data_IF_952665727064
#
_entry.id   IF_952665727064
#
_cell.length_a   1.000
_cell.length_b   1.000
_cell.length_c   1.000
_cell.angle_alpha   90.00
_cell.angle_beta   90.00
_cell.angle_gamma   90.00
#
_symmetry.space_group_name_H-M   'P 1'
#
loop_
_entity.id
_entity.type
_entity.pdbx_description
1 polymer ?
#
# COMPACT_ATOMS: atom_id res chain seq x y z
N UNK A 1 15.71 52.27 55.44
CA UNK A 1 14.60 52.15 54.48
C UNK A 1 14.93 51.78 53.03
N UNK A 2 14.88 50.01 52.85
CA UNK A 2 15.36 49.47 51.57
C UNK A 2 13.99 49.67 50.47
N UNK A 3 14.06 50.20 49.40
CA UNK A 3 12.91 50.47 48.49
C UNK A 3 13.92 49.33 47.48
N UNK A 4 13.01 48.10 47.68
CA UNK A 4 12.69 47.38 46.57
C UNK A 4 11.89 47.50 45.25
N UNK A 5 12.75 47.59 44.45
CA UNK A 5 11.69 47.61 43.19
C UNK A 5 12.04 47.41 42.38
N UNK A 6 10.17 46.27 42.28
CA UNK A 6 9.92 45.51 41.57
C UNK A 6 9.84 45.53 40.02
N UNK A 7 10.47 44.48 39.39
CA UNK A 7 10.87 44.44 37.64
C UNK A 7 9.44 43.68 37.74
N UNK A 8 8.62 44.23 36.80
CA UNK A 8 7.55 43.37 36.22
C UNK A 8 8.16 43.04 34.93
N UNK A 9 8.17 41.96 34.24
CA UNK A 9 9.01 41.68 33.35
C UNK A 9 7.18 41.01 32.46
N UNK A 10 6.92 41.81 31.58
CA UNK A 10 6.13 41.79 30.81
C UNK A 10 6.39 40.60 29.72
N UNK A 11 6.21 39.20 30.10
CA UNK A 11 6.10 38.47 29.05
C UNK A 11 5.20 38.86 27.31
N UNK A 12 5.49 39.83 26.69
CA UNK A 12 5.12 39.27 25.64
C UNK A 12 5.17 38.15 25.13
N UNK A 13 3.99 37.08 24.64
CA UNK A 13 4.17 35.53 24.13
C UNK A 13 3.94 36.59 22.81
N UNK A 14 4.41 36.44 21.86
CA UNK A 14 4.45 36.26 20.51
C UNK A 14 3.58 35.44 19.84
N UNK A 15 2.88 35.56 19.29
CA UNK A 15 2.28 34.56 18.93
C UNK A 15 2.75 34.41 17.82
N UNK A 16 3.41 32.91 17.33
CA UNK A 16 4.41 32.80 15.87
C UNK A 16 3.32 32.20 15.44
N UNK A 17 2.00 32.94 14.15
CA UNK A 17 1.66 32.63 13.22
C UNK A 17 2.56 31.56 12.32
N UNK A 18 1.96 30.11 12.67
CA UNK A 18 2.41 28.95 12.00
C UNK A 18 2.38 29.29 10.07
N UNK A 19 3.45 29.31 9.46
CA UNK A 19 3.78 29.87 8.35
C UNK A 19 2.46 28.70 7.78
N UNK A 20 1.68 29.57 6.81
CA UNK A 20 1.21 28.42 5.73
C UNK A 20 1.32 29.03 4.61
N UNK A 21 1.33 27.57 4.24
CA UNK A 21 1.40 27.49 2.10
C UNK A 21 -0.23 27.21 1.32
N UNK A 22 0.24 27.89 0.34
CA UNK A 22 -1.22 28.64 -0.25
C UNK A 22 -0.53 27.80 -1.56
N UNK A 23 -1.88 26.51 -1.82
CA UNK A 23 -1.66 26.05 -2.81
C UNK A 23 -2.50 26.10 -3.88
N UNK A 24 -2.04 27.04 -4.90
CA UNK A 24 -3.24 27.63 -6.09
C UNK A 24 -3.30 26.19 -7.32
N UNK A 25 -3.97 25.88 -7.16
CA UNK A 25 -4.49 24.97 -8.41
C UNK A 25 -5.73 25.19 -9.36
N UNK A 26 -5.39 24.51 -10.61
CA UNK A 26 -6.28 23.97 -11.74
C UNK A 26 -7.97 23.83 -11.33
N UNK A 27 -7.97 22.77 -9.92
CA UNK A 27 -9.26 22.29 -9.39
C UNK A 27 -8.94 21.68 -8.27
N UNK A 28 -9.77 20.98 -7.84
CA UNK A 28 -9.48 20.01 -6.42
C UNK A 28 -10.17 18.90 -7.05
N UNK A 29 -9.71 17.37 -7.02
CA UNK A 29 -10.43 16.59 -7.63
C UNK A 29 -11.16 15.94 -6.14
N UNK A 30 -12.37 15.46 -5.99
CA UNK A 30 -13.15 14.66 -5.09
C UNK A 30 -13.24 13.52 -5.52
N UNK A 31 -12.61 12.46 -4.87
CA UNK A 31 -12.57 11.18 -5.58
C UNK A 31 -14.01 10.56 -4.58
N UNK A 32 -14.60 10.88 -3.71
CA UNK A 32 -15.68 10.75 -3.65
C UNK A 32 -17.21 10.74 -4.28
N UNK A 33 -17.44 12.16 -4.97
CA UNK A 33 -17.97 12.79 -6.03
C UNK A 33 -17.53 12.34 -7.38
N UNK A 34 -16.35 12.08 -7.33
CA UNK A 34 -15.89 11.77 -9.03
C UNK A 34 -15.76 13.26 -9.27
N UNK A 35 -15.78 14.24 -9.02
CA UNK A 35 -15.69 15.84 -9.98
C UNK A 35 -14.71 16.61 -9.06
N UNK A 36 -14.30 17.46 -10.63
CA UNK A 36 -13.24 18.64 -9.55
C UNK A 36 -13.51 19.67 -9.47
N UNK A 37 -13.52 20.37 -8.86
CA UNK A 37 -14.22 21.86 -8.87
C UNK A 37 -13.56 22.77 -9.45
N UNK A 38 -13.91 23.85 -9.79
CA UNK A 38 -13.11 25.02 -10.23
C UNK A 38 -12.20 25.77 -9.81
N UNK A 39 -11.18 26.66 -10.45
CA UNK A 39 -10.10 26.94 -9.96
C UNK A 39 -10.01 27.23 -8.66
N UNK A 40 -9.44 27.13 -7.70
CA UNK A 40 -9.35 26.86 -5.80
C UNK A 40 -7.90 27.50 -5.51
N UNK A 41 -7.91 27.49 -3.95
CA UNK A 41 -6.74 27.54 -3.13
C UNK A 41 -6.38 26.54 -1.97
N UNK A 42 -5.49 25.57 -1.91
CA UNK A 42 -5.73 25.23 -0.72
C UNK A 42 -4.83 25.26 0.13
N UNK A 43 -5.21 25.89 1.48
CA UNK A 43 -4.36 26.40 2.52
C UNK A 43 -3.85 25.19 3.43
N UNK A 44 -2.70 24.87 3.18
CA UNK A 44 -2.21 24.17 4.64
C UNK A 44 -1.35 25.18 5.66
N UNK A 45 -1.58 24.47 6.98
CA UNK A 45 -0.94 24.86 8.30
C UNK A 45 -0.34 23.95 8.72
N UNK A 46 1.19 23.61 9.15
CA UNK A 46 1.83 22.30 10.07
C UNK A 46 1.44 20.99 8.67
N UNK A 47 0.91 20.43 9.49
CA UNK A 47 0.44 18.91 8.16
C UNK A 47 -0.61 18.63 8.36
N UNK A 48 -1.79 19.86 8.17
CA UNK A 48 -2.95 19.85 8.03
C UNK A 48 -3.89 21.05 7.09
N UNK A 49 -4.65 20.28 6.25
CA UNK A 49 -5.86 21.10 5.33
C UNK A 49 -6.00 22.41 5.97
N UNK A 50 -6.20 23.28 6.21
CA UNK A 50 -7.02 24.48 7.00
C UNK A 50 -8.16 24.96 6.35
N UNK A 51 -7.98 25.17 5.02
CA UNK A 51 -9.29 25.36 3.86
C UNK A 51 -8.84 24.87 2.61
N UNK A 52 -10.18 25.39 2.05
CA UNK A 52 -10.38 25.13 0.08
C UNK A 52 -10.97 26.69 -0.09
N UNK A 53 -10.32 27.43 -0.87
CA UNK A 53 -10.69 29.15 -0.90
C UNK A 53 -11.06 28.93 -2.46
N UNK A 54 -11.95 29.35 -2.96
CA UNK A 54 -12.82 29.60 -4.43
C UNK A 54 -11.84 30.42 -5.21
N UNK A 55 -11.21 30.37 -6.34
CA UNK A 55 -9.76 31.34 -7.19
C UNK A 55 -8.23 30.62 -6.48
N UNK A 56 -7.58 32.00 -7.03
CA UNK A 56 -6.31 31.76 -6.39
C UNK A 56 -6.11 33.07 -5.43
N UNK A 57 -5.82 32.22 -4.38
CA UNK A 57 -5.36 33.52 -3.03
C UNK A 57 -4.10 33.61 -2.68
N UNK A 58 -3.48 34.40 -2.37
CA UNK A 58 -2.69 34.58 -2.09
C UNK A 58 -2.39 35.13 -0.36
N UNK A 59 -1.39 34.50 0.42
CA UNK A 59 -1.16 34.86 2.03
C UNK A 59 -0.38 36.22 2.15
N UNK A 60 0.01 35.94 3.45
CA UNK A 60 0.97 37.40 3.76
C UNK A 60 2.17 37.29 3.67
N UNK A 61 3.15 38.23 3.02
CA UNK A 61 4.71 37.88 3.09
C UNK A 61 5.59 36.83 3.49
N UNK A 62 4.88 36.05 4.69
CA UNK A 62 5.60 35.39 5.25
C UNK A 62 5.29 33.94 4.93
N UNK A 63 4.01 33.89 4.18
CA UNK A 63 3.12 32.58 3.36
C UNK A 63 3.94 32.02 2.41
N UNK A 64 4.14 30.45 1.94
CA UNK A 64 4.36 29.93 0.72
C UNK A 64 3.25 29.87 0.04
N UNK A 65 3.71 30.10 -1.32
CA UNK A 65 2.71 30.34 -2.71
C UNK A 65 3.52 28.89 -3.17
N UNK A 66 2.24 27.80 -3.73
CA UNK A 66 3.06 27.30 -4.53
C UNK A 66 1.76 27.29 -6.27
N UNK A 67 2.56 27.81 -7.31
CA UNK A 67 1.67 27.58 -8.36
C UNK A 67 1.68 26.41 -9.02
N UNK A 68 0.50 25.69 -8.84
CA UNK A 68 -0.19 24.25 -9.61
C UNK A 68 -1.46 24.58 -10.80
N UNK A 69 -1.57 25.92 -11.07
CA UNK A 69 -2.68 26.76 -11.47
C UNK A 69 -2.75 25.81 -12.93
N UNK A 70 -1.94 25.23 -13.59
CA UNK A 70 -2.52 24.16 -14.38
C UNK A 70 -2.71 22.57 -14.44
N UNK A 71 -2.58 22.75 -12.76
CA UNK A 71 -2.50 20.91 -12.81
C UNK A 71 -3.65 20.95 -11.51
N UNK A 72 -4.39 19.51 -11.67
CA UNK A 72 -5.06 18.97 -10.84
C UNK A 72 -5.13 18.52 -9.11
N UNK A 73 -5.38 19.16 -8.45
CA UNK A 73 -4.65 18.97 -6.98
C UNK A 73 -5.81 17.84 -6.30
N UNK A 74 -5.54 16.24 -5.58
CA UNK A 74 -5.85 15.46 -5.21
C UNK A 74 -5.53 15.23 -3.82
N UNK A 75 -6.03 13.94 -3.60
CA UNK A 75 -5.48 13.48 -2.31
C UNK A 75 -4.21 12.29 -2.36
N UNK A 76 -3.14 12.70 -1.71
CA UNK A 76 -2.03 11.54 -1.88
C UNK A 76 -2.61 9.90 -1.73
N UNK A 77 -2.42 9.34 -3.11
CA UNK A 77 -2.51 7.91 -3.40
C UNK A 77 -2.11 7.00 -2.07
N UNK A 78 -2.86 5.82 -2.19
CA UNK A 78 -2.78 4.49 -1.17
C UNK A 78 -3.08 3.23 -1.76
N UNK A 79 -1.35 2.43 -1.89
CA UNK A 79 -1.41 1.48 -2.54
C UNK A 79 -1.36 0.45 -0.85
N UNK A 80 -2.11 -0.75 -1.00
CA UNK A 80 -2.56 -1.44 -0.24
C UNK A 80 -1.70 -2.81 -0.28
N UNK A 81 -0.95 -3.17 -1.55
CA UNK A 81 -0.25 -3.96 -1.25
C UNK A 81 1.31 -3.96 -2.11
N UNK A 82 2.34 -3.40 -1.16
CA UNK A 82 3.33 -3.51 -1.63
C UNK A 82 4.80 -4.42 -0.97
N UNK A 83 5.56 -4.31 -1.50
CA UNK A 83 6.95 -5.76 -0.50
C UNK A 83 8.59 -4.19 -0.80
N UNK A 84 8.08 -3.56 0.47
CA UNK A 84 8.92 -2.09 0.49
C UNK A 84 10.94 -2.50 0.65
N UNK A 85 10.72 -3.57 0.83
CA UNK A 85 12.05 -4.30 1.36
C UNK A 85 12.68 -4.29 -0.03
N UNK A 86 12.14 -4.86 -1.23
CA UNK A 86 12.68 -5.88 -2.42
C UNK A 86 11.92 -5.23 -3.44
N UNK A 87 12.75 -5.39 -4.69
CA UNK A 87 12.26 -5.37 -5.83
C UNK A 87 12.97 -6.39 -6.86
N UNK A 88 11.70 -7.54 -7.30
CA UNK A 88 12.21 -8.79 -8.14
C UNK A 88 12.98 -8.12 -9.39
N UNK A 89 14.30 -8.86 -9.39
CA UNK A 89 15.10 -9.08 -10.73
C UNK A 89 15.83 -10.20 -10.76
N UNK A 90 16.76 -10.70 -11.49
CA UNK A 90 16.87 -12.41 -11.86
C UNK A 90 18.15 -12.92 -11.14
N UNK A 91 18.72 -11.76 -10.10
CA UNK A 91 19.41 -12.39 -8.75
C UNK A 91 18.76 -12.21 -7.73
N UNK A 92 17.16 -12.14 -7.17
CA UNK A 92 16.84 -11.76 -6.13
C UNK A 92 16.50 -13.02 -5.21
N UNK A 93 16.86 -14.73 -6.07
CA UNK A 93 16.73 -15.66 -5.12
C UNK A 93 18.24 -15.98 -4.55
N UNK A 94 19.44 -15.28 -5.45
CA UNK A 94 20.76 -15.22 -4.47
C UNK A 94 20.91 -14.36 -3.79
N UNK A 95 19.95 -13.65 -3.28
CA UNK A 95 20.19 -12.30 -2.56
C UNK A 95 19.84 -12.74 -0.98
N UNK A 96 19.26 -13.32 -1.02
CA UNK A 96 18.70 -14.23 0.15
C UNK A 96 19.86 -14.73 0.96
N UNK A 97 20.96 -15.35 0.03
CA UNK A 97 22.29 -15.43 0.93
C UNK A 97 23.39 -14.97 1.09
N UNK A 98 23.35 -13.92 0.33
CA UNK A 98 24.19 -12.43 0.28
C UNK A 98 23.85 -11.40 1.03
N UNK A 99 22.58 -11.12 1.24
CA UNK A 99 22.02 -9.74 2.11
C UNK A 99 22.06 -10.26 3.10
N UNK A 100 22.58 -8.85 4.09
CA UNK A 100 22.70 -8.91 5.57
C UNK A 100 20.77 -8.14 5.60
N UNK A 101 20.75 -7.78 6.87
CA UNK A 101 19.08 -6.95 7.06
C UNK A 101 19.75 -5.34 7.14
N UNK A 102 20.82 -5.23 6.85
CA UNK A 102 21.25 -3.97 6.34
C UNK A 102 21.73 -2.99 5.14
N UNK A 103 21.97 -4.51 4.67
CA UNK A 103 21.57 -4.32 2.84
C UNK A 103 20.49 -4.02 2.82
N UNK A 104 19.17 -5.05 2.95
CA UNK A 104 18.22 -4.54 2.82
C UNK A 104 17.83 -3.55 3.19
N UNK A 105 17.92 -2.99 4.55
CA UNK A 105 17.04 -1.52 4.49
C UNK A 105 17.78 -0.35 3.64
N UNK A 106 18.87 -0.37 3.89
CA UNK A 106 19.53 0.99 2.49
C UNK A 106 18.83 0.51 1.53
N UNK A 107 18.79 -0.17 0.92
CA UNK A 107 17.78 -0.84 -0.62
C UNK A 107 16.40 0.01 -0.26
N UNK A 108 15.54 -0.79 0.82
CA UNK A 108 14.38 -0.06 1.15
C UNK A 108 13.92 1.10 0.96
N UNK A 109 14.83 2.28 1.40
CA UNK A 109 15.29 3.61 1.74
C UNK A 109 15.02 4.12 0.08
N UNK A 110 15.79 3.59 -0.96
CA UNK A 110 15.46 3.62 -2.44
C UNK A 110 14.07 3.54 -2.88
N UNK A 111 13.67 2.17 -2.59
CA UNK A 111 11.89 2.05 -2.99
C UNK A 111 11.11 2.77 -2.37
N UNK A 112 11.36 3.01 -1.02
CA UNK A 112 10.34 3.82 -0.37
C UNK A 112 10.38 5.65 -0.66
N UNK A 113 11.40 5.88 -1.11
CA UNK A 113 11.96 6.99 -2.02
C UNK A 113 11.03 7.61 -3.33
N UNK A 114 10.96 6.34 -4.15
CA UNK A 114 10.56 6.07 -5.07
C UNK A 114 9.17 6.32 -5.42
N UNK A 115 8.61 5.32 -4.55
CA UNK A 115 7.25 4.95 -4.02
C UNK A 115 6.27 6.32 -3.74
N UNK A 116 6.66 7.04 -2.85
CA UNK A 116 6.45 8.43 -2.24
C UNK A 116 6.86 9.63 -3.61
N UNK A 117 7.72 9.36 -4.57
CA UNK A 117 7.37 10.62 -5.98
C UNK A 117 6.80 10.24 -6.70
N UNK A 118 6.25 8.97 -6.85
CA UNK A 118 5.28 8.56 -7.67
C UNK A 118 3.39 8.78 -7.27
N UNK A 119 3.60 9.50 -6.09
CA UNK A 119 2.27 10.27 -5.64
C UNK A 119 1.34 9.31 -4.54
N UNK A 120 1.91 8.12 -4.26
CA UNK A 120 1.66 7.47 -3.14
C UNK A 120 2.23 7.82 -1.89
N UNK A 121 1.25 8.75 -1.43
CA UNK A 121 1.73 8.92 0.33
C UNK A 121 1.88 7.86 1.56
N UNK A 122 0.99 6.84 1.09
CA UNK A 122 0.67 5.95 1.75
C UNK A 122 0.63 4.31 1.56
N UNK A 123 1.36 3.36 2.10
CA UNK A 123 1.43 2.14 1.55
C UNK A 123 0.65 1.33 2.96
N UNK A 124 0.72 0.02 2.44
CA UNK A 124 0.42 -1.41 3.36
C UNK A 124 1.40 -2.41 2.65
N UNK A 125 2.18 -2.51 3.56
CA UNK A 125 3.34 -3.49 3.54
C UNK A 125 3.19 -4.79 3.71
N UNK A 126 3.21 -5.64 2.95
CA UNK A 126 1.83 -7.07 2.95
C UNK A 126 3.54 -8.51 3.39
N UNK A 127 4.77 -7.97 3.81
CA UNK A 127 5.36 -9.25 4.12
C UNK A 127 7.15 -8.70 3.47
N UNK A 128 7.79 -8.95 4.53
CA UNK A 128 9.60 -8.72 4.55
C UNK A 128 10.18 -9.96 5.43
N UNK A 129 11.62 -9.27 5.47
CA UNK A 129 12.29 -10.02 6.62
C UNK A 129 11.57 -9.65 8.13
N UNK A 130 11.22 -7.77 8.47
CA UNK A 130 10.91 -7.34 9.73
C UNK A 130 11.45 -5.92 9.82
N UNK A 131 12.48 -5.34 8.60
CA UNK A 131 12.94 -4.60 8.01
C UNK A 131 12.19 -3.16 7.83
N UNK A 132 10.87 -3.57 7.47
CA UNK A 132 9.78 -2.67 6.95
C UNK A 132 9.34 -2.06 8.28
N UNK A 133 9.22 -2.43 9.75
CA UNK A 133 9.15 -2.24 10.42
C UNK A 133 9.66 -0.60 11.06
N UNK A 134 11.30 -1.16 11.14
CA UNK A 134 12.42 0.04 11.06
C UNK A 134 12.40 1.03 10.23
N UNK A 135 11.96 0.52 8.94
CA UNK A 135 11.96 1.45 7.99
C UNK A 135 10.38 2.58 8.19
N UNK A 136 9.53 2.16 8.70
CA UNK A 136 8.10 2.59 8.92
C UNK A 136 8.38 3.64 9.89
N UNK A 137 9.27 3.04 11.16
CA UNK A 137 9.72 4.01 12.48
C UNK A 137 10.78 5.27 11.82
N UNK A 138 11.77 4.82 11.03
CA UNK A 138 12.66 5.60 10.37
C UNK A 138 11.98 6.97 9.52
N UNK A 139 11.02 6.84 9.16
CA UNK A 139 10.13 7.49 8.14
C UNK A 139 8.97 8.58 8.88
N UNK A 140 8.64 7.58 10.35
CA UNK A 140 7.73 8.24 11.11
C UNK A 140 8.79 9.74 11.73
N UNK A 141 9.73 9.33 11.85
CA UNK A 141 10.55 10.15 12.78
C UNK A 141 11.46 11.21 11.80
N UNK A 142 11.26 10.93 10.52
CA UNK A 142 12.03 11.86 9.68
C UNK A 142 13.70 11.99 9.33
N UNK A 143 13.89 10.55 9.78
CA UNK A 143 15.25 10.22 9.40
C UNK A 143 15.44 9.43 7.92
N UNK A 144 14.01 8.94 7.51
CA UNK A 144 14.27 8.12 5.73
C UNK A 144 13.21 9.36 5.14
N UNK A 145 13.12 9.51 4.10
CA UNK A 145 12.27 10.08 3.03
C UNK A 145 11.20 8.52 2.81
N UNK A 146 9.89 8.73 2.90
CA UNK A 146 9.21 7.80 2.33
C UNK A 146 7.82 7.97 2.48
N UNK A 147 6.36 7.00 1.75
CA UNK A 147 5.34 7.33 2.16
C UNK A 147 4.97 6.52 3.76
N UNK A 148 3.98 6.86 4.14
CA UNK A 148 3.00 6.52 5.78
C UNK A 148 3.02 4.73 5.31
N UNK A 149 3.92 3.98 6.47
CA UNK A 149 3.77 2.60 5.88
C UNK A 149 3.03 1.93 7.44
N UNK A 150 1.88 1.20 6.92
CA UNK A 150 1.10 -0.27 7.29
C UNK A 150 1.70 -1.13 7.67
N UNK A 151 2.56 -2.06 8.11
CA UNK A 151 3.21 -2.99 7.75
C UNK A 151 2.76 -4.22 7.96
N UNK A 152 2.49 -5.55 7.76
CA UNK A 152 2.47 -6.93 8.82
C UNK A 152 4.08 -7.71 9.22
N UNK A 153 5.16 -7.45 8.69
CA UNK A 153 6.44 -8.06 9.29
C UNK A 153 6.55 -8.63 8.27
N UNK A 154 6.22 -9.92 8.88
CA UNK A 154 6.42 -10.76 8.06
C UNK A 154 4.94 -11.61 7.86
N UNK A 155 5.15 -12.36 6.74
CA UNK A 155 3.83 -12.48 5.99
C UNK A 155 3.72 -14.46 6.96
N UNK A 156 2.57 -14.69 7.05
CA UNK A 156 2.13 -16.07 8.14
C UNK A 156 1.98 -17.29 7.07
N UNK A 157 2.61 -18.84 6.83
CA UNK A 157 2.84 -19.69 5.77
C UNK A 157 2.37 -20.31 6.67
N UNK A 158 2.19 -21.94 6.11
CA UNK A 158 2.42 -23.03 6.10
C UNK A 158 3.88 -23.53 6.48
N UNK A 159 4.45 -24.86 6.33
CA UNK A 159 5.24 -25.59 5.75
C UNK A 159 5.52 -25.76 4.64
N UNK A 160 6.26 -25.04 3.60
CA UNK A 160 6.45 -25.57 2.53
C UNK A 160 5.09 -24.98 1.85
N UNK A 161 4.72 -24.13 2.52
CA UNK A 161 3.66 -23.20 1.93
C UNK A 161 4.32 -21.58 1.11
N UNK A 162 3.70 -20.75 0.43
CA UNK A 162 4.34 -19.78 -0.01
C UNK A 162 5.29 -18.98 0.30
N UNK A 163 5.10 -18.33 1.55
CA UNK A 163 6.05 -17.09 1.99
C UNK A 163 6.63 -18.56 3.13
N UNK A 164 6.86 -19.69 3.27
CA UNK A 164 7.48 -20.23 4.03
C UNK A 164 9.34 -20.02 3.51
N UNK A 165 9.98 -19.20 4.30
CA UNK A 165 11.37 -18.83 3.96
C UNK A 165 12.64 -19.78 3.63
N UNK A 166 12.45 -20.86 4.35
CA UNK A 166 13.10 -22.32 3.14
C UNK A 166 12.70 -22.78 2.38
N UNK A 167 11.62 -22.38 1.12
CA UNK A 167 11.73 -22.97 0.20
C UNK A 167 12.90 -22.58 -0.75
N UNK A 168 12.96 -23.84 -1.68
CA UNK A 168 14.10 -23.73 -2.79
C UNK A 168 15.45 -23.77 -1.46
N UNK A 169 15.68 -23.67 -0.10
CA UNK A 169 16.63 -23.95 0.47
C UNK A 169 17.40 -24.98 1.15
N UNK A 170 18.27 -25.27 0.81
CA UNK A 170 19.39 -26.34 1.82
C UNK A 170 18.36 -26.79 3.50
N UNK A 171 18.33 -27.48 3.70
CA UNK A 171 17.64 -27.80 4.88
C UNK A 171 18.44 -27.19 6.09
N UNK A 172 19.89 -27.77 5.73
CA UNK A 172 20.92 -27.19 7.01
C UNK A 172 21.46 -25.99 7.05
N UNK A 173 20.67 -24.88 6.06
CA UNK A 173 21.13 -23.71 6.20
C UNK A 173 19.99 -22.95 6.93
N UNK A 174 18.97 -23.10 7.11
CA UNK A 174 17.84 -22.38 7.59
C UNK A 174 16.95 -23.49 8.87
N UNK A 175 17.21 -24.88 8.97
CA UNK A 175 16.61 -25.18 9.63
C UNK A 175 15.18 -25.74 9.31
N UNK A 176 14.55 -25.28 10.77
CA UNK A 176 12.71 -25.58 10.49
C UNK A 176 12.50 -24.61 11.22
N UNK A 177 11.62 -23.58 10.45
CA UNK A 177 10.85 -22.06 11.11
C UNK A 177 10.00 -22.75 11.59
N UNK A 178 9.40 -21.94 12.83
CA UNK A 178 7.84 -21.46 13.34
C UNK A 178 7.32 -20.67 13.20
N UNK A 179 6.53 -20.15 14.23
CA UNK A 179 5.66 -19.04 14.48
C UNK A 179 6.36 -17.72 14.64
N UNK A 180 7.87 -17.79 15.09
CA UNK A 180 8.47 -16.48 14.92
C UNK A 180 8.94 -15.94 13.62
N UNK A 181 9.37 -16.91 12.81
CA UNK A 181 9.36 -17.21 11.28
C UNK A 181 8.59 -16.55 10.71
N UNK A 182 7.21 -16.83 10.80
CA UNK A 182 5.79 -17.01 10.60
C UNK A 182 5.60 -18.22 9.28
N UNK A 183 6.05 -19.65 10.32
CA UNK A 183 5.40 -20.52 9.42
C UNK A 183 4.81 -21.34 10.70
N UNK A 184 3.70 -22.25 10.44
CA UNK A 184 2.52 -22.12 11.66
C UNK A 184 2.01 -23.65 10.29
N UNK A 185 1.62 -24.74 12.05
CA UNK A 185 0.87 -26.11 11.15
C UNK A 185 -0.27 -26.39 12.37
N UNK A 186 -0.94 -24.86 13.20
CA UNK A 186 -1.86 -25.44 14.25
C UNK A 186 -2.45 -24.47 14.59
N UNK A 187 -3.70 -24.21 14.85
CA UNK A 187 -4.67 -23.65 15.77
C UNK A 187 -3.81 -22.30 16.92
N UNK A 188 -2.83 -22.98 17.50
CA UNK A 188 -2.15 -22.54 18.73
C UNK A 188 -1.00 -22.09 18.52
N UNK A 189 -0.59 -22.41 17.03
CA UNK A 189 0.79 -21.96 16.55
C UNK A 189 0.54 -20.50 15.52
N UNK A 190 -0.92 -20.81 14.69
CA UNK A 190 -1.54 -19.27 14.39
C UNK A 190 -1.60 -18.44 15.38
N UNK A 191 -2.69 -18.32 16.38
CA UNK A 191 -2.04 -17.75 17.52
C UNK A 191 -1.06 -17.12 17.95
N UNK A 192 0.02 -17.91 18.38
CA UNK A 192 1.28 -17.58 18.54
C UNK A 192 1.80 -16.58 17.81
N UNK A 193 1.54 -16.86 16.10
CA UNK A 193 2.72 -16.06 15.13
C UNK A 193 1.81 -14.61 14.85
N UNK A 194 0.55 -14.07 15.30
CA UNK A 194 -0.26 -13.41 15.74
C UNK A 194 0.02 -12.38 16.32
N UNK A 195 0.34 -13.18 17.89
CA UNK A 195 0.73 -12.30 18.97
C UNK A 195 2.18 -11.82 18.86
N UNK A 196 3.14 -12.85 18.12
CA UNK A 196 4.70 -12.87 17.93
C UNK A 196 4.69 -11.32 16.69
N UNK A 197 3.69 -11.33 15.57
CA UNK A 197 3.65 -10.35 14.74
C UNK A 197 3.17 -8.58 15.64
N UNK A 198 2.44 -8.64 16.39
CA UNK A 198 1.95 -7.74 17.46
C UNK A 198 2.94 -7.08 18.51
N UNK A 199 3.86 -8.03 18.65
CA UNK A 199 5.14 -8.13 20.02
C UNK A 199 5.95 -7.46 18.33
N UNK A 200 6.44 -7.48 17.45
CA UNK A 200 7.55 -6.74 16.89
C UNK A 200 7.07 -5.39 16.04
N UNK A 201 5.59 -5.77 16.71
CA UNK A 201 5.48 -3.90 16.55
C UNK A 201 4.64 -4.10 14.89
N UNK A 202 3.55 -5.45 14.14
CA UNK A 202 3.46 -5.15 12.96
C UNK A 202 1.66 -4.07 13.21
N UNK A 203 1.25 -3.65 12.05
CA UNK A 203 0.36 -3.34 11.67
C UNK A 203 -1.20 -3.87 11.23
N UNK A 204 -0.76 -5.04 10.64
CA UNK A 204 -1.85 -6.04 9.86
C UNK A 204 -1.14 -7.06 9.91
N UNK A 205 -1.84 -7.93 9.27
CA UNK A 205 -1.65 -9.56 9.36
C UNK A 205 -2.11 -10.04 8.00
N UNK A 206 -1.03 -10.48 7.74
CA UNK A 206 -0.56 -11.18 6.48
C UNK A 206 -0.46 -12.55 6.31
N UNK A 207 -1.63 -13.32 5.41
CA UNK A 207 -0.76 -14.93 5.21
C UNK A 207 -1.09 -15.46 3.80
N UNK A 208 -0.57 -16.49 3.81
CA UNK A 208 -0.51 -17.02 2.04
C UNK A 208 -1.40 -18.46 2.02
N UNK A 209 -2.95 -18.22 2.00
CA UNK A 209 -3.74 -19.20 1.85
C UNK A 209 -3.83 -19.58 0.87
N UNK A 210 -2.74 -19.60 -0.28
CA UNK A 210 -2.43 -20.47 -1.50
C UNK A 210 -1.11 -20.54 -1.87
N UNK A 211 -0.76 -21.60 -2.49
CA UNK A 211 0.67 -21.39 -3.31
C UNK A 211 0.53 -20.17 -4.35
N UNK A 212 1.91 -19.32 -4.26
CA UNK A 212 1.86 -18.53 -5.39
C UNK A 212 2.73 -18.34 -6.71
N UNK A 213 2.86 -17.68 -7.20
CA UNK A 213 3.87 -17.68 -8.73
C UNK A 213 5.32 -18.02 -8.23
N UNK A 214 5.60 -16.53 -7.56
CA UNK A 214 7.39 -16.60 -7.47
C UNK A 214 7.83 -17.14 -6.54
N UNK A 215 7.38 -18.05 -5.58
CA UNK A 215 7.61 -19.05 -4.94
C UNK A 215 8.24 -20.45 -5.23
N UNK A 216 9.29 -20.93 -4.86
CA UNK A 216 9.73 -22.45 -5.54
C UNK A 216 8.89 -23.75 -4.82
N UNK A 217 7.65 -23.31 -4.48
CA UNK A 217 6.77 -24.16 -4.39
C UNK A 217 6.25 -24.63 -5.33
N UNK A 218 5.91 -26.22 -5.81
CA UNK A 218 5.43 -26.70 -6.50
C UNK A 218 4.05 -26.37 -7.31
N UNK A 219 3.03 -25.71 -6.63
CA UNK A 219 1.82 -25.67 -6.86
C UNK A 219 1.45 -23.66 -6.29
N UNK A 220 0.56 -23.34 -7.46
CA UNK A 220 0.10 -21.77 -7.29
C UNK A 220 -1.32 -22.33 -6.93
N UNK A 221 -2.57 -23.03 -6.84
CA UNK A 221 -3.62 -23.19 -6.75
C UNK A 221 -4.12 -23.38 -5.57
N UNK A 222 -3.67 -24.56 -4.78
CA UNK A 222 -3.82 -25.53 -3.70
C UNK A 222 -4.15 -24.58 -2.17
N UNK A 223 -4.98 -24.56 -1.86
CA UNK A 223 -5.33 -24.45 -0.42
C UNK A 223 -3.69 -24.84 0.70
N UNK A 224 -3.39 -23.49 1.47
CA UNK A 224 -2.30 -23.99 2.26
C UNK A 224 -2.67 -23.78 3.29
N UNK A 225 -4.15 -23.62 4.55
CA UNK A 225 -4.54 -23.37 5.66
C UNK A 225 -5.83 -24.08 5.70
N UNK A 226 -5.78 -25.19 6.72
CA UNK A 226 -7.41 -24.97 7.45
C UNK A 226 -8.48 -23.75 7.45
N UNK A 227 -9.93 -23.70 7.46
CA UNK A 227 -10.45 -22.88 7.63
C UNK A 227 -10.60 -22.75 9.34
N UNK A 228 -9.96 -23.20 10.10
CA UNK A 228 -9.62 -23.62 11.32
C UNK A 228 -8.33 -22.58 12.00
N UNK A 229 -7.30 -22.99 10.93
CA UNK A 229 -6.18 -21.83 10.96
C UNK A 229 -6.49 -20.29 11.03
N UNK A 230 -7.09 -20.03 10.13
CA UNK A 230 -7.48 -18.74 9.13
C UNK A 230 -8.17 -18.33 10.28
N UNK A 231 -9.36 -18.85 10.75
CA UNK A 231 -9.96 -18.38 12.05
C UNK A 231 -9.46 -17.91 13.25
N UNK A 232 -8.52 -18.71 13.49
CA UNK A 232 -7.74 -18.83 14.91
C UNK A 232 -6.81 -17.72 14.59
N UNK A 233 -6.24 -16.92 13.62
CA UNK A 233 -5.78 -15.98 12.84
C UNK A 233 -6.28 -14.69 12.84
N UNK A 234 -7.62 -14.87 12.50
CA UNK A 234 -8.70 -13.41 12.31
C UNK A 234 -9.17 -13.20 13.55
N UNK A 235 -9.36 -14.20 14.17
CA UNK A 235 -10.17 -13.75 16.03
C UNK A 235 -8.91 -13.17 16.59
N UNK A 236 -7.80 -13.74 16.96
CA UNK A 236 -6.41 -13.33 17.54
C UNK A 236 -5.95 -11.35 16.74
N UNK A 237 -5.97 -11.86 15.65
CA UNK A 237 -5.60 -10.34 14.96
C UNK A 237 -6.67 -9.58 15.59
N UNK A 238 -8.16 -9.72 15.20
CA UNK A 238 -9.00 -8.96 15.76
C UNK A 238 -9.07 -7.86 17.44
N UNK A 239 -8.69 -9.06 18.19
CA UNK A 239 -7.85 -9.34 19.07
C UNK A 239 -7.53 -7.57 19.77
N UNK A 240 -6.75 -7.36 18.77
CA UNK A 240 -5.45 -6.35 19.14
C UNK A 240 -5.49 -5.44 18.41
N UNK A 241 -6.97 -5.35 17.28
CA UNK A 241 -7.83 -4.26 16.15
C UNK A 241 -6.33 -4.21 14.74
N UNK A 242 -6.23 -5.77 14.54
CA UNK A 242 -5.29 -5.68 13.49
C UNK A 242 -6.47 -6.19 12.16
N UNK A 243 -6.06 -5.21 10.92
CA UNK A 243 -6.33 -6.26 9.88
C UNK A 243 -5.90 -7.15 9.36
N UNK A 244 -6.69 -7.83 8.30
CA UNK A 244 -6.18 -9.69 8.03
C UNK A 244 -6.09 -9.57 6.28
N UNK A 245 -4.97 -10.03 5.41
CA UNK A 245 -4.97 -9.85 4.76
C UNK A 245 -4.36 -11.53 3.67
N UNK A 246 -5.05 -12.25 2.83
CA UNK A 246 -4.09 -13.09 2.20
C UNK A 246 -4.26 -12.76 0.59
N UNK A 247 -3.15 -13.52 0.25
CA UNK A 247 -2.88 -13.90 -0.94
C UNK A 247 -3.25 -15.27 -1.03
N UNK A 248 -3.80 -15.25 -2.17
CA UNK A 248 -4.73 -16.20 -2.79
C UNK A 248 -4.70 -16.12 -4.53
N UNK A 249 -4.62 -17.37 -4.92
CA UNK A 249 -4.67 -17.40 -6.76
C UNK A 249 -5.67 -18.43 -6.31
N UNK A 250 -5.45 -19.73 -6.17
CA UNK A 250 -6.74 -20.56 -5.56
C UNK A 250 -8.17 -20.50 -5.39
N UNK A 251 -8.81 -20.65 -5.87
CA UNK A 251 -10.48 -20.57 -5.54
C UNK A 251 -10.60 -21.17 -3.95
N UNK A 252 -10.15 -22.47 -3.64
CA UNK A 252 -10.50 -23.12 -2.77
C UNK A 252 -9.70 -22.17 -1.35
N UNK A 253 -8.87 -21.75 -1.50
CA UNK A 253 -8.23 -20.80 -0.85
C UNK A 253 -8.59 -20.00 0.01
N UNK A 254 -8.95 -18.97 -1.40
CA UNK A 254 -9.83 -17.63 -0.91
C UNK A 254 -11.48 -17.92 -0.50
N UNK A 255 -11.94 -18.95 -0.73
CA UNK A 255 -12.84 -19.31 0.10
C UNK A 255 -13.12 -19.59 1.28
N UNK A 256 -11.99 -20.45 1.76
CA UNK A 256 -11.71 -20.50 3.13
C UNK A 256 -11.47 -19.48 3.80
N UNK A 257 -10.21 -18.69 3.17
CA UNK A 257 -9.81 -17.45 3.76
C UNK A 257 -11.29 -16.26 4.01
N UNK A 258 -12.22 -16.32 2.92
CA UNK A 258 -13.32 -15.08 2.82
C UNK A 258 -14.38 -15.66 4.21
N UNK A 259 -14.65 -17.10 4.20
CA UNK A 259 -15.50 -17.51 5.28
C UNK A 259 -14.71 -17.89 6.52
N UNK A 260 -13.71 -17.61 6.77
CA UNK A 260 -13.04 -17.57 7.89
C UNK A 260 -12.60 -15.97 8.72
N UNK A 261 -13.03 -14.88 7.44
CA UNK A 261 -13.36 -13.75 7.87
C UNK A 261 -12.37 -12.52 7.82
N UNK A 262 -11.32 -13.00 6.42
CA UNK A 262 -9.99 -12.06 6.03
C UNK A 262 -10.50 -10.97 5.38
N UNK A 263 -10.51 -10.12 6.00
CA UNK A 263 -11.06 -8.60 4.74
C UNK A 263 -10.51 -8.92 3.77
N UNK A 264 -8.85 -8.88 3.35
CA UNK A 264 -8.89 -8.33 1.80
C UNK A 264 -8.05 -9.28 1.23
N UNK A 265 -7.94 -10.07 -0.21
CA UNK A 265 -7.80 -10.89 -0.91
C UNK A 265 -7.28 -10.34 -1.92
N UNK A 266 -6.12 -10.81 -1.47
CA UNK A 266 -4.56 -9.95 -2.76
C UNK A 266 -4.80 -10.91 -3.94
N UNK A 267 -4.54 -10.22 -4.83
CA UNK A 267 -4.65 -11.24 -6.60
C UNK A 267 -5.57 -11.49 -7.32
N UNK A 268 -6.19 -12.80 -6.70
CA UNK A 268 -7.86 -13.52 -6.85
C UNK A 268 -7.81 -14.22 -7.92
N UNK A 269 -6.74 -14.64 -8.50
CA UNK A 269 -6.37 -14.37 -9.94
C UNK A 269 -7.47 -15.85 -10.38
N UNK A 270 -7.82 -17.14 -9.66
CA UNK A 270 -8.69 -17.83 -10.08
C UNK A 270 -10.16 -17.68 -9.44
N UNK A 271 -10.52 -16.77 -9.00
CA UNK A 271 -11.65 -16.71 -8.37
C UNK A 271 -13.07 -17.23 -8.99
N UNK A 272 -14.05 -17.82 -8.57
CA UNK A 272 -14.69 -18.54 -9.11
C UNK A 272 -15.95 -17.50 -8.72
N UNK A 273 -17.46 -17.55 -9.84
CA UNK A 273 -18.38 -16.66 -9.85
C UNK A 273 -18.77 -16.94 -8.12
N UNK A 274 -19.03 -18.16 -7.50
CA UNK A 274 -19.46 -18.51 -6.29
C UNK A 274 -18.90 -17.96 -5.03
N UNK A 275 -17.37 -17.70 -5.27
CA UNK A 275 -16.60 -17.08 -4.56
C UNK A 275 -16.35 -15.19 -4.19
N UNK A 276 -16.91 -14.74 -5.52
CA UNK A 276 -16.93 -13.28 -5.79
C UNK A 276 -18.52 -12.76 -5.21
N UNK A 277 -19.36 -14.04 -5.01
CA UNK A 277 -20.80 -14.07 -4.20
C UNK A 277 -20.61 -13.84 -2.75
N UNK A 278 -19.51 -14.87 -2.24
CA UNK A 278 -18.74 -14.87 -1.09
C UNK A 278 -18.83 -14.05 -0.11
N UNK A 279 -17.44 -12.98 -1.00
CA UNK A 279 -16.86 -11.99 -0.85
C UNK A 279 -17.66 -10.64 -0.66
N UNK A 280 -18.17 -10.45 -1.68
CA UNK A 280 -19.76 -9.35 -1.21
C UNK A 280 -20.56 -9.86 -0.26
N UNK A 281 -20.90 -11.25 0.20
CA UNK A 281 -21.88 -11.53 1.33
C UNK A 281 -20.82 -10.99 2.90
N UNK A 282 -19.44 -11.21 3.04
CA UNK A 282 -18.67 -11.23 4.33
C UNK A 282 -18.07 -9.90 3.94
N UNK A 283 -18.36 -9.12 3.08
CA UNK A 283 -17.69 -7.45 2.84
C UNK A 283 -16.24 -7.88 2.94
N UNK A 284 -16.14 -8.84 2.26
CA UNK A 284 -14.19 -8.66 1.72
C UNK A 284 -13.74 -7.47 0.65
N UNK A 285 -12.63 -7.60 0.30
CA UNK A 285 -12.53 -6.60 -0.59
C UNK A 285 -11.27 -7.37 -1.40
N UNK A 286 -11.57 -7.44 -2.99
CA UNK A 286 -10.17 -7.62 -3.56
C UNK A 286 -9.30 -6.53 -4.36
N UNK A 287 -8.06 -7.00 -3.78
CA UNK A 287 -6.80 -6.60 -4.63
C UNK A 287 -6.07 -6.50 -5.26
N UNK A 288 -6.06 -6.61 -6.59
CA UNK A 288 -6.11 -6.96 -7.91
C UNK A 288 -4.53 -7.35 -8.46
N UNK A 289 -4.12 -6.17 -7.70
CA UNK A 289 -2.39 -6.20 -8.29
C UNK A 289 -2.06 -6.96 -9.86
N UNK A 290 -2.76 -6.23 -10.95
CA UNK A 290 -2.64 -6.02 -11.94
C UNK A 290 -1.46 -6.23 -12.31
N UNK A 291 -0.50 -4.70 -11.74
CA UNK A 291 0.88 -4.56 -12.32
C UNK A 291 1.82 -5.96 -11.85
N UNK A 292 1.72 -6.56 -10.76
CA UNK A 292 2.62 -7.66 -10.72
C UNK A 292 2.67 -8.66 -11.80
N UNK A 293 0.89 -8.87 -11.61
CA UNK A 293 0.62 -10.68 -13.05
C UNK A 293 1.61 -9.88 -14.36
N UNK A 294 1.59 -8.36 -15.00
CA UNK A 294 1.88 -7.77 -16.10
C UNK A 294 3.42 -7.99 -15.82
N UNK A 295 3.86 -7.61 -14.95
CA UNK A 295 5.40 -7.86 -14.91
C UNK A 295 5.94 -9.11 -14.57
N UNK A 296 5.30 -9.70 -14.04
CA UNK A 296 5.73 -11.61 -14.32
C UNK A 296 5.56 -12.24 -15.04
N UNK A 297 4.52 -11.79 -16.09
CA UNK A 297 3.98 -12.26 -17.63
C UNK A 297 4.89 -11.87 -18.12
N UNK A 298 6.02 -11.01 -18.44
CA UNK A 298 6.29 -10.32 -19.16
C UNK A 298 7.72 -10.99 -19.01
N UNK A 299 8.10 -10.67 -18.40
CA UNK A 299 9.84 -10.79 -17.71
C UNK A 299 10.02 -12.59 -18.13
N UNK A 300 8.65 -13.10 -17.77
CA UNK A 300 8.75 -14.74 -17.91
C UNK A 300 8.70 -15.40 -19.47
N UNK A 301 9.27 -14.30 -20.06
CA UNK A 301 9.11 -14.61 -21.78
C UNK A 301 10.16 -14.18 -22.04
N UNK A 302 11.57 -13.95 -20.72
CA UNK A 302 12.78 -13.68 -21.19
C UNK A 302 13.67 -15.02 -20.60
N UNK A 303 13.94 -15.75 -21.65
CA UNK A 303 14.81 -16.89 -21.42
C UNK A 303 16.19 -16.48 -19.52
N UNK A 304 15.60 -17.67 -19.18
CA UNK A 304 16.52 -17.75 -17.74
C UNK A 304 16.12 -16.68 -16.57
N UNK A 305 14.93 -15.65 -17.13
CA UNK A 305 14.76 -14.65 -15.87
C UNK A 305 14.21 -15.05 -14.85
N UNK A 306 13.88 -16.08 -14.70
CA UNK A 306 13.14 -17.00 -13.32
C UNK A 306 13.30 -18.31 -13.81
N UNK A 307 13.62 -18.91 -12.29
CA UNK A 307 13.86 -20.31 -12.52
C UNK A 307 12.58 -21.25 -12.91
N UNK A 308 12.94 -22.14 -14.11
CA UNK A 308 11.67 -23.13 -14.38
C UNK A 308 10.34 -23.27 -14.03
N UNK A 309 10.49 -23.40 -12.80
CA UNK A 309 9.29 -23.71 -12.09
C UNK A 309 8.38 -22.04 -12.37
N UNK A 310 8.97 -21.50 -11.57
CA UNK A 310 8.45 -19.98 -11.84
C UNK A 310 8.31 -19.40 -12.61
N UNK A 311 8.70 -19.65 -13.87
CA UNK A 311 8.14 -19.17 -15.15
C UNK A 311 6.90 -19.57 -15.87
N UNK A 312 6.75 -21.32 -15.57
CA UNK A 312 5.63 -22.22 -15.53
C UNK A 312 4.73 -21.67 -15.02
N UNK A 313 4.66 -20.87 -13.98
CA UNK A 313 3.19 -20.55 -13.08
C UNK A 313 2.97 -18.97 -13.63
N UNK A 314 4.24 -18.25 -13.83
CA UNK A 314 3.86 -16.86 -14.17
C UNK A 314 3.20 -16.87 -15.55
N UNK A 315 3.36 -17.97 -16.68
CA UNK A 315 2.94 -17.53 -18.13
C UNK A 315 1.17 -17.85 -18.08
N UNK A 316 0.93 -18.76 -16.76
CA UNK A 316 -0.32 -19.87 -16.62
C UNK A 316 -1.14 -18.93 -15.90
N UNK A 317 -1.03 -17.80 -14.82
CA UNK A 317 -1.62 -17.39 -14.19
C UNK A 317 -1.97 -15.65 -14.97
N UNK A 318 -0.37 -15.17 -15.26
CA UNK A 318 -1.05 -13.83 -16.00
C UNK A 318 -2.14 -13.22 -16.88
N UNK A 319 -2.68 -13.97 -17.71
CA UNK A 319 -3.13 -13.55 -18.73
C UNK A 319 -4.64 -13.73 -17.69
N UNK A 320 -4.90 -14.82 -17.09
CA UNK A 320 -6.17 -15.13 -16.05
C UNK A 320 -6.59 -14.25 -15.16
N UNK A 321 -5.70 -13.45 -14.38
CA UNK A 321 -5.81 -12.44 -13.53
C UNK A 321 -6.61 -11.13 -13.86
N UNK A 322 -5.78 -10.64 -15.10
CA UNK A 322 -7.19 -9.56 -16.12
C UNK A 322 -8.55 -9.66 -15.72
N UNK A 323 -8.76 -10.69 -16.88
CA UNK A 323 -10.16 -11.31 -16.89
C UNK A 323 -10.94 -11.69 -15.52
N UNK A 324 -10.38 -12.12 -14.46
CA UNK A 324 -11.10 -12.79 -13.66
C UNK A 324 -11.43 -11.18 -12.71
N UNK A 325 -10.32 -10.20 -12.57
CA UNK A 325 -10.86 -9.08 -12.19
C UNK A 325 -11.89 -8.08 -12.79
N UNK A 326 -12.19 -8.06 -14.35
CA UNK A 326 -12.95 -7.55 -15.29
C UNK A 326 -14.00 -8.23 -14.68
N UNK A 327 -14.79 -9.20 -14.81
CA UNK A 327 -15.78 -10.17 -14.20
C UNK A 327 -15.68 -9.66 -12.66
N UNK A 328 -15.06 -9.64 -11.46
CA UNK A 328 -14.99 -9.79 -10.47
C UNK A 328 -15.86 -7.98 -10.00
N UNK A 329 -15.32 -7.28 -10.54
CA UNK A 329 -15.98 -6.18 -10.84
C UNK A 329 -17.21 -5.63 -11.36
N UNK A 330 -17.24 -6.37 -12.67
CA UNK A 330 -18.79 -6.50 -13.05
C UNK A 330 -19.91 -7.02 -12.12
N UNK A 331 -19.35 -7.98 -11.12
CA UNK A 331 -20.29 -8.54 -10.44
C UNK A 331 -20.64 -8.24 -9.21
N UNK A 332 -20.01 -6.40 -9.08
CA UNK A 332 -20.09 -5.81 -7.93
C UNK A 332 -19.20 -6.34 -6.44
N UNK A 333 -17.98 -7.60 -6.97
CA UNK A 333 -17.06 -7.38 -6.02
C UNK A 333 -16.01 -6.15 -5.63
N UNK A 334 -16.11 -5.64 -4.30
CA UNK A 334 -15.88 -4.56 -3.60
C UNK A 334 -14.30 -5.08 -4.13
N UNK A 335 -13.82 -3.65 -4.11
CA UNK A 335 -12.32 -3.65 -5.19
C UNK A 335 -11.51 -2.25 -3.97
N UNK A 336 -10.59 -3.03 -3.92
CA UNK A 336 -9.33 -1.85 -2.92
C UNK A 336 -8.09 -2.25 -4.25
N UNK A 337 -7.43 -0.84 -3.86
CA UNK A 337 -6.35 -0.54 -4.81
C UNK A 337 -5.30 -0.73 -4.52
N UNK A 338 -3.87 -1.51 -4.94
CA UNK A 338 -2.72 -2.40 -4.52
C UNK A 338 -1.97 -2.82 -5.60
N UNK A 339 -0.51 -2.58 -5.62
CA UNK A 339 -0.35 -3.40 -6.70
C UNK A 339 1.04 -4.76 -6.99
N UNK A 340 1.21 -4.83 -5.73
CA UNK A 340 2.38 -5.58 -5.37
C UNK A 340 3.82 -5.04 -6.01
N UNK A 341 3.70 -3.96 -5.80
CA UNK A 341 4.85 -3.05 -5.72
C UNK A 341 6.30 -4.12 -4.91
N UNK A 342 7.38 -4.63 -5.40
CA UNK A 342 8.47 -5.16 -4.87
C UNK A 342 8.46 -6.47 -6.04
N UNK A 343 7.44 -7.40 -6.36
CA UNK A 343 7.43 -7.74 -7.73
C UNK A 343 7.21 -7.39 -8.66
N UNK A 344 6.88 -6.08 -9.16
CA UNK A 344 6.97 -4.90 -9.92
C UNK A 344 7.60 -3.71 -9.73
N UNK A 345 8.38 -2.80 -10.03
CA UNK A 345 9.56 -2.01 -9.44
C UNK A 345 8.57 -0.66 -8.77
N UNK A 346 9.09 -0.34 -8.01
CA UNK A 346 8.85 1.06 -7.05
C UNK A 346 8.79 2.27 -8.07
N UNK A 347 7.73 2.94 -7.88
CA UNK A 347 7.59 3.95 -8.75
C UNK A 347 7.09 3.95 -10.03
N UNK A 348 6.55 2.49 -10.49
CA UNK A 348 5.69 2.27 -11.48
C UNK A 348 4.23 2.02 -11.00
N UNK A 349 3.94 1.97 -9.64
CA UNK A 349 2.81 1.61 -8.77
C UNK A 349 1.67 2.28 -9.41
N UNK A 350 1.78 3.59 -10.33
CA UNK A 350 0.15 4.33 -10.88
C UNK A 350 -0.03 3.33 -12.26
N UNK A 351 0.82 2.30 -12.79
CA UNK A 351 0.54 1.53 -13.96
C UNK A 351 -0.43 0.62 -14.17
N UNK A 352 -1.07 0.81 -12.27
CA UNK A 352 -2.32 -0.37 -11.62
C UNK A 352 -3.49 0.24 -12.39
N UNK A 353 -3.85 1.68 -12.28
CA UNK A 353 -4.97 2.55 -12.70
C UNK A 353 -4.97 2.05 -14.03
N UNK A 354 -3.97 1.74 -14.59
CA UNK A 354 -3.87 1.93 -16.42
C UNK A 354 -4.36 0.17 -16.85
N UNK A 355 -4.24 -0.81 -15.70
CA UNK A 355 -4.68 -2.07 -15.73
C UNK A 355 -5.96 -2.28 -15.34
N UNK A 356 -6.12 -1.29 -14.34
CA UNK A 356 -7.85 -1.22 -14.03
C UNK A 356 -8.67 -1.28 -15.18
N UNK A 357 -8.13 0.25 -15.75
CA UNK A 357 -9.00 0.53 -16.72
C UNK A 357 -9.34 0.37 -17.85
N UNK A 358 -8.17 -0.54 -18.68
CA UNK A 358 -8.41 -1.83 -19.70
C UNK A 358 -9.05 -3.23 -19.25
N UNK A 359 -8.88 -3.21 -17.85
CA UNK A 359 -9.71 -4.57 -17.70
C UNK A 359 -11.34 -4.27 -17.28
N UNK A 360 -11.78 -2.92 -17.34
CA UNK A 360 -13.48 -2.06 -17.61
C UNK A 360 -13.58 -1.66 -15.75
N UNK A 361 -12.42 -1.13 -15.11
CA UNK A 361 -13.04 -0.71 -14.02
C UNK A 361 -12.46 1.21 -14.24
N UNK A 362 -13.99 1.86 -14.21
CA UNK A 362 -13.45 3.42 -14.67
C UNK A 362 -12.15 4.28 -13.73
N UNK A 363 -11.39 5.01 -14.47
CA UNK A 363 -10.31 5.63 -13.49
C UNK A 363 -10.73 6.48 -12.28
N UNK A 364 -11.91 6.72 -12.64
CA UNK A 364 -12.13 7.87 -11.39
C UNK A 364 -12.77 6.47 -10.43
N UNK A 365 -13.08 5.11 -10.60
CA UNK A 365 -13.63 4.45 -9.69
C UNK A 365 -12.25 3.66 -8.89
N UNK A 366 -10.96 3.43 -10.05
CA UNK A 366 -9.86 3.19 -9.60
C UNK A 366 -9.29 4.30 -8.26
N UNK A 367 -9.33 5.34 -8.94
CA UNK A 367 -8.84 6.62 -8.10
C UNK A 367 -10.16 6.59 -6.86
N UNK A 368 -10.84 6.33 -6.60
CA UNK A 368 -11.68 6.43 -5.36
C UNK A 368 -10.95 5.18 -4.46
N UNK A 369 -11.25 3.98 -5.25
CA UNK A 369 -10.49 2.42 -4.38
C UNK A 369 -9.00 3.42 -4.27
N UNK A 370 -8.27 3.86 -4.72
CA UNK A 370 -6.89 4.41 -4.44
C UNK A 370 -6.79 5.16 -3.16
N UNK A 371 -7.69 5.84 -2.83
CA UNK A 371 -8.32 7.28 -1.90
C UNK A 371 -8.68 6.47 -0.65
N UNK A 372 -9.83 7.21 -1.29
CA UNK A 372 -11.19 7.15 -0.16
C UNK A 372 -11.25 5.00 0.34
N UNK A 373 -11.65 4.68 -0.26
CA UNK A 373 -12.14 3.11 0.12
C UNK A 373 -10.47 2.66 0.37
N UNK A 374 -9.43 3.04 0.25
CA UNK A 374 -7.99 2.03 1.32
C UNK A 374 -8.03 2.95 2.70
N UNK A 375 -8.30 4.36 2.63
CA UNK A 375 -8.28 4.74 3.61
C UNK A 375 -9.19 4.48 4.86
N UNK A 376 -10.24 4.42 4.70
CA UNK A 376 -11.35 3.28 5.36
C UNK A 376 -10.86 1.88 5.67
N UNK A 377 -10.06 1.41 4.97
CA UNK A 377 -9.59 -0.15 5.02
C UNK A 377 -8.43 0.18 6.34
N UNK A 378 -7.83 1.22 6.46
CA UNK A 378 -6.74 1.63 7.47
C UNK A 378 -7.36 2.14 8.12
N UNK A 379 -8.71 2.52 8.62
CA UNK A 379 -9.36 3.44 9.60
C UNK A 379 -8.56 4.53 9.70
N UNK A 380 -8.42 5.47 8.76
CA UNK A 380 -7.92 6.58 8.32
C UNK A 380 -8.71 7.32 7.40
N UNK A 381 -10.10 7.05 7.74
CA UNK A 381 -11.17 7.67 6.85
C UNK A 381 -11.86 9.48 7.07
N UNK A 382 -11.44 9.46 8.15
CA UNK A 382 -10.92 11.06 8.77
C UNK A 382 -9.88 11.56 8.61
N UNK A 383 -8.73 11.32 8.11
CA UNK A 383 -7.76 11.56 8.02
C UNK A 383 -6.65 11.70 6.49
N UNK A 384 -6.91 10.55 5.97
CA UNK A 384 -6.72 10.54 4.50
C UNK A 384 -7.50 10.33 3.31
N UNK A 385 -7.54 10.16 2.28
CA UNK A 385 -8.38 10.01 0.91
C UNK A 385 -9.42 11.14 0.67
N UNK A 386 -9.25 12.20 1.18
CA UNK A 386 -9.75 13.40 0.70
C UNK A 386 -9.16 14.77 1.09
N UNK A 387 -9.25 15.95 0.10
CA UNK A 387 -8.89 17.00 0.33
C UNK A 387 -9.57 17.68 1.23
N UNK A 388 -9.84 17.83 2.09
CA UNK A 388 -10.76 18.76 2.99
C UNK A 388 -10.15 19.26 4.44
N UNK A 389 -11.02 20.28 4.74
CA UNK A 389 -10.21 21.03 6.05
C UNK A 389 -10.54 19.71 7.27
N UNK A 390 -9.18 19.59 7.93
CA UNK A 390 -8.81 19.09 9.26
C UNK A 390 -8.05 17.89 8.77
N UNK A 391 -7.88 17.18 7.69
CA UNK A 391 -7.38 15.87 6.92
C UNK A 391 -5.84 16.34 6.68
N UNK A 392 -5.10 15.15 6.95
CA UNK A 392 -3.60 15.35 6.92
C UNK A 392 -3.30 15.86 5.31
N UNK A 393 -2.10 16.85 5.11
CA UNK A 393 -1.94 17.61 4.12
C UNK A 393 -1.13 16.67 2.74
N UNK A 394 -1.71 15.37 2.88
CA UNK A 394 -0.99 14.27 1.91
C UNK A 394 -1.93 14.47 0.66
N UNK A 395 -1.19 15.49 -0.22
CA UNK A 395 -1.32 15.95 -1.20
C UNK A 395 -0.84 15.45 -2.91
N UNK A 396 -1.30 15.15 -3.71
CA UNK A 396 -0.64 15.12 -5.07
C UNK A 396 -1.32 15.98 -6.15
N UNK A 397 -0.67 16.45 -7.07
CA UNK A 397 -1.15 17.00 -8.50
C UNK A 397 -0.92 16.82 -9.65
N UNK A 398 -1.82 16.45 -10.61
CA UNK A 398 -1.76 15.62 -11.88
C UNK A 398 -1.38 16.85 -13.02
N UNK A 399 -0.61 16.55 -14.13
CA UNK A 399 -0.30 17.52 -15.12
C UNK A 399 -1.45 17.52 -16.07
N UNK A 400 -2.32 16.33 -16.00
CA UNK A 400 -3.47 16.14 -16.98
C UNK A 400 -4.62 15.76 -16.09
N UNK A 401 -5.60 16.09 -16.71
CA UNK A 401 -7.58 16.43 -15.95
C UNK A 401 -7.52 14.86 -15.67
N UNK A 402 -7.95 14.35 -14.68
CA UNK A 402 -8.66 12.76 -14.46
C UNK A 402 -9.67 12.59 -15.44
N UNK A 403 -9.71 13.19 -16.14
CA UNK A 403 -11.33 13.29 -17.44
C UNK A 403 -10.46 12.39 -18.29
N UNK A 404 -9.18 12.60 -18.77
CA UNK A 404 -8.63 12.06 -19.81
C UNK A 404 -8.07 10.41 -19.97
N UNK A 405 -8.43 9.62 -18.67
CA UNK A 405 -8.18 8.43 -18.41
C UNK A 405 -7.12 8.01 -17.48
N UNK A 406 -6.70 6.49 -17.23
CA UNK A 406 -5.66 6.05 -16.22
C UNK A 406 -4.13 6.48 -16.73
N UNK A 407 -3.84 7.09 -17.56
CA UNK A 407 -2.73 7.45 -18.08
C UNK A 407 -2.49 9.06 -17.50
N UNK A 408 -3.45 9.56 -17.17
CA UNK A 408 -3.16 11.03 -16.41
C UNK A 408 -2.53 10.66 -15.09
N UNK A 409 -2.38 9.50 -14.56
CA UNK A 409 -2.13 9.13 -12.97
C UNK A 409 -0.36 9.09 -13.49
N UNK A 410 0.22 8.99 -15.08
CA UNK A 410 1.44 9.18 -15.05
C UNK A 410 2.56 10.54 -14.64
N UNK A 411 1.51 11.56 -14.48
CA UNK A 411 1.58 13.00 -14.96
C UNK A 411 1.88 13.51 -13.59
N UNK A 412 2.16 12.44 -12.08
CA UNK A 412 2.17 13.51 -11.19
C UNK A 412 3.43 14.46 -11.21
N UNK A 413 3.27 15.89 -10.98
CA UNK A 413 4.31 16.64 -10.64
C UNK A 413 3.81 17.25 -9.88
N UNK A 414 3.41 16.80 -8.56
CA UNK A 414 3.78 17.63 -7.20
C UNK A 414 3.15 16.81 -6.63
N UNK A 415 4.27 16.43 -4.57
CA UNK A 415 3.70 15.59 -4.03
C UNK A 415 3.80 16.37 -2.60
N UNK A 416 2.87 16.04 -1.71
CA UNK A 416 3.09 16.77 -0.11
C UNK A 416 2.71 15.69 0.81
N UNK A 417 3.53 15.38 1.50
CA UNK A 417 2.91 14.05 2.47
C UNK A 417 3.45 14.87 3.93
N UNK A 418 2.49 15.21 4.68
CA UNK A 418 1.91 16.13 6.16
C UNK A 418 3.01 16.99 6.12
N UNK A 419 2.28 18.19 4.99
CA UNK A 419 2.46 18.82 4.63
C UNK A 419 4.08 19.49 4.31
N UNK A 420 4.75 18.54 4.07
CA UNK A 420 6.31 18.58 3.71
C UNK A 420 6.08 18.22 1.81
N UNK A 421 6.83 19.16 2.09
CA UNK A 421 6.83 18.79 0.08
C UNK A 421 8.07 17.96 -0.35
N UNK A 422 8.18 16.65 -1.02
CA UNK A 422 8.86 16.09 -1.76
C UNK A 422 8.71 15.72 -3.24
N UNK A 423 8.17 16.56 -3.61
CA UNK A 423 8.25 16.68 -5.80
C UNK A 423 7.47 18.05 -5.79
N UNK A 424 7.67 18.92 -6.65
CA UNK A 424 7.39 20.13 -7.17
C UNK A 424 7.65 19.96 -8.79
N UNK A 425 6.80 21.01 -9.46
CA UNK A 425 6.82 21.30 -10.80
C UNK A 425 8.56 22.03 -10.80
N UNK A 426 9.28 21.15 -11.83
CA UNK A 426 10.76 22.56 -12.07
C UNK A 426 9.86 24.35 -12.45
N UNK A 427 10.59 25.54 -11.98
CA UNK A 427 9.76 26.40 -12.83
C UNK A 427 10.55 27.08 -14.05
#
# INVERSE_FOLDING_TARGET
>A
MKKICLLVALCTSALVWAQKTYIQCGGVYDPSTQKTTAPSTVVVSGNKILSIESGWQQGGDSDHLIDLKTATLMPGWIDLHVHIESEIHPETYLNKFLYNKEDVAFESVAFAQKTLQAGFTSVRDLGGSGVNIALRKAIARGSVVGPRIWTAGKSIASTGGHADPTNGVRADLMGDPGPAQGVINSVDEARKAVRQRYKEGADVIKITATGGVMSMAKNGHNPQFTVEEIKAIVETAADYGMLTAAHAHGDEGMRRAVVAGIKTIEHGSFMSEATMELMKKHDAYLVPTLSAAQHVMNNAKTPGYYPPMVTAKALEVGPITSATFAKAYQKGVNIAFGTDSGVSHHGDNAREFIYMEQSGMPFKAALKAATTTNAALLGMEDQLGRVAPGFLADLIALSQHPDRGAEAALGVVFVMKDGQIYKQPTP
#
